data_IF_597046348894
#
_entry.id   IF_597046348894
#
_cell.length_a   1.000
_cell.length_b   1.000
_cell.length_c   1.000
_cell.angle_alpha   90.00
_cell.angle_beta   90.00
_cell.angle_gamma   90.00
#
_symmetry.space_group_name_H-M   'P 1'
#
loop_
_entity.id
_entity.type
_entity.pdbx_description
1 polymer ?
#
# COMPACT_ATOMS: atom_id res chain seq x y z
N UNK A 1 7.65 9.00 -33.91
CA UNK A 1 6.60 8.94 -33.11
C UNK A 1 7.48 10.32 -32.00
N UNK A 2 6.61 10.92 -31.63
CA UNK A 2 7.30 12.24 -30.57
C UNK A 2 6.80 11.52 -29.06
N UNK A 3 7.41 11.80 -28.00
CA UNK A 3 7.71 10.97 -27.35
C UNK A 3 7.09 11.96 -25.81
N UNK A 4 6.15 12.26 -25.20
CA UNK A 4 5.16 12.88 -24.24
C UNK A 4 5.97 12.36 -23.18
N UNK A 5 6.86 13.20 -22.34
CA UNK A 5 7.10 13.78 -21.13
C UNK A 5 6.10 13.73 -19.75
N UNK A 6 5.95 13.44 -19.08
CA UNK A 6 4.81 12.95 -18.10
C UNK A 6 5.33 13.02 -16.61
N UNK A 7 4.93 13.14 -15.79
CA UNK A 7 5.36 13.40 -14.05
C UNK A 7 4.95 12.19 -13.94
N UNK A 8 5.62 11.18 -12.88
CA UNK A 8 5.27 9.76 -12.55
C UNK A 8 3.86 10.03 -11.72
N UNK A 9 3.36 9.04 -12.38
CA UNK A 9 1.50 8.72 -12.12
C UNK A 9 1.71 8.28 -10.72
N UNK A 10 0.33 8.43 -10.12
CA UNK A 10 0.46 8.06 -7.84
C UNK A 10 -1.21 6.94 -8.22
N UNK A 11 -1.20 6.10 -7.86
CA UNK A 11 -2.08 5.06 -8.06
C UNK A 11 -2.66 5.18 -6.77
N UNK A 12 -4.16 5.81 -6.42
CA UNK A 12 -4.42 5.72 -5.04
C UNK A 12 -5.14 4.62 -4.94
N UNK A 13 -5.31 3.61 -5.09
CA UNK A 13 -5.85 2.29 -5.10
C UNK A 13 -5.33 1.00 -5.88
N UNK A 14 -4.25 0.54 -5.12
CA UNK A 14 -3.82 -1.08 -5.40
C UNK A 14 -4.07 -1.76 -3.92
N UNK A 15 -4.01 -3.12 -4.61
CA UNK A 15 -4.03 -4.27 -3.50
C UNK A 15 -2.90 -5.52 -3.22
N UNK A 16 -2.05 -5.15 -2.97
CA UNK A 16 -0.82 -6.26 -2.74
C UNK A 16 -1.05 -7.33 -1.68
N UNK A 17 -2.10 -7.30 -1.53
CA UNK A 17 -2.33 -8.95 -1.15
C UNK A 17 -1.30 -9.16 0.06
N UNK A 18 -0.49 -8.50 0.94
CA UNK A 18 0.44 -8.91 1.62
C UNK A 18 0.49 -7.93 2.60
N UNK A 19 -0.28 -8.26 4.22
CA UNK A 19 -0.01 -9.68 4.15
C UNK A 19 -1.36 -10.63 4.10
N UNK A 20 -0.58 -12.16 3.84
CA UNK A 20 -1.38 -13.57 3.86
C UNK A 20 -1.48 -13.74 2.67
N UNK A 21 -1.88 -13.45 1.30
CA UNK A 21 -2.04 -14.03 0.42
C UNK A 21 -1.16 -13.52 -0.90
N UNK A 22 0.40 -13.71 -0.06
CA UNK A 22 1.15 -13.23 -1.14
C UNK A 22 1.79 -14.05 -2.22
N UNK A 23 0.81 -15.36 -2.34
CA UNK A 23 1.10 -16.09 -3.93
C UNK A 23 -0.20 -15.45 -4.66
N UNK A 24 -0.47 -14.55 -4.57
CA UNK A 24 -1.51 -13.69 -5.70
C UNK A 24 0.00 -12.48 -6.12
N UNK A 25 -0.17 -11.55 -5.30
CA UNK A 25 0.64 -10.41 -5.19
C UNK A 25 1.60 -10.03 -3.47
N UNK A 26 2.80 -9.36 -3.92
CA UNK A 26 3.41 -8.72 -2.94
C UNK A 26 3.87 -7.60 -3.02
N UNK A 27 4.55 -6.85 -2.00
CA UNK A 27 5.03 -5.42 -2.24
C UNK A 27 6.31 -5.12 -2.69
N UNK A 28 7.08 -6.41 -3.60
CA UNK A 28 8.17 -6.40 -4.49
C UNK A 28 7.15 -6.35 -5.84
N UNK A 29 6.62 -7.53 -6.35
CA UNK A 29 6.10 -7.62 -7.73
C UNK A 29 5.27 -6.76 -7.78
N UNK A 30 4.63 -6.04 -6.33
CA UNK A 30 3.23 -5.18 -7.32
C UNK A 30 3.84 -4.12 -7.47
N UNK A 31 4.67 -2.96 -6.87
CA UNK A 31 5.93 -2.30 -6.87
C UNK A 31 6.42 -2.22 -7.81
N UNK A 32 6.90 -3.32 -8.41
CA UNK A 32 7.88 -3.11 -9.49
C UNK A 32 7.04 -2.94 -10.77
N UNK A 33 5.88 -3.69 -10.55
CA UNK A 33 4.94 -3.57 -11.83
C UNK A 33 4.17 -2.10 -12.13
N UNK A 34 4.03 -1.47 -10.90
CA UNK A 34 3.84 -0.01 -10.86
C UNK A 34 5.13 1.03 -11.19
N UNK A 35 5.69 0.97 -10.96
CA UNK A 35 7.03 1.66 -11.60
C UNK A 35 7.21 1.14 -13.25
N UNK A 36 7.20 0.24 -13.57
CA UNK A 36 7.20 -0.79 -14.91
C UNK A 36 5.86 0.25 -15.90
N UNK A 37 4.77 0.48 -14.93
CA UNK A 37 3.51 1.40 -15.38
C UNK A 37 3.55 2.54 -15.54
N UNK A 38 4.86 3.20 -14.88
CA UNK A 38 4.74 4.94 -14.85
C UNK A 38 4.17 5.03 -13.44
N UNK A 39 4.16 4.32 -12.53
CA UNK A 39 3.36 4.92 -11.14
C UNK A 39 4.89 4.66 -10.32
N UNK A 40 4.72 6.31 -9.51
CA UNK A 40 6.13 6.30 -8.90
C UNK A 40 5.49 6.33 -7.26
N UNK A 41 4.10 6.37 -7.07
CA UNK A 41 3.12 6.48 -5.40
C UNK A 41 2.02 5.62 -5.80
N UNK A 42 2.12 4.36 -5.11
CA UNK A 42 1.13 3.77 -4.55
C UNK A 42 0.24 3.92 -3.23
N UNK A 43 -0.65 3.55 -2.94
CA UNK A 43 -1.85 3.59 -1.52
C UNK A 43 -2.42 2.34 -1.52
N UNK A 44 -1.95 1.62 -0.68
CA UNK A 44 -1.93 0.04 -0.33
C UNK A 44 -3.51 -0.28 0.38
N UNK A 45 -3.96 -0.68 -0.06
CA UNK A 45 -5.98 -1.18 0.62
C UNK A 45 -5.80 -2.03 1.45
N UNK A 46 -6.26 -1.99 2.95
CA UNK A 46 -5.99 -2.63 4.11
C UNK A 46 -6.35 -3.75 4.25
N UNK A 47 -7.31 -4.60 2.86
CA UNK A 47 -7.91 -5.74 3.32
C UNK A 47 -7.20 -7.01 3.18
N UNK A 48 -5.87 -6.97 3.53
CA UNK A 48 -5.05 -8.23 3.77
C UNK A 48 -5.43 -9.07 4.55
N UNK A 49 -4.82 -9.84 4.88
CA UNK A 49 -4.88 -11.30 6.08
C UNK A 49 -3.89 -11.16 6.67
N UNK A 50 -3.64 -10.74 7.74
CA UNK A 50 -4.69 -9.90 8.98
C UNK A 50 -5.26 -8.45 7.98
N UNK A 51 -6.03 -8.02 8.40
CA UNK A 51 -6.16 -6.68 7.94
C UNK A 51 -5.69 -5.54 8.20
N UNK A 52 -5.60 -4.21 7.64
CA UNK A 52 -4.90 -3.37 8.46
C UNK A 52 -5.71 -2.56 9.54
N UNK A 53 -6.30 -2.63 10.79
CA UNK A 53 -7.29 -2.27 11.31
C UNK A 53 -6.41 -1.26 12.87
N UNK A 54 -5.51 -1.42 13.17
CA UNK A 54 -4.69 -0.46 13.92
C UNK A 54 -3.09 -0.21 13.94
N UNK A 55 -2.41 0.54 14.82
CA UNK A 55 -1.36 0.73 14.90
C UNK A 55 -0.31 -0.40 14.87
N UNK A 56 -0.54 -1.47 15.06
CA UNK A 56 0.63 -2.45 15.50
C UNK A 56 0.30 -2.98 14.07
N UNK A 57 -1.07 -3.42 13.20
CA UNK A 57 -0.86 -3.95 12.28
C UNK A 57 -0.38 -2.93 10.81
N UNK A 58 -0.44 -1.67 11.16
CA UNK A 58 0.31 -0.73 10.28
C UNK A 58 1.81 -0.52 10.51
N UNK A 59 2.14 -0.34 11.79
CA UNK A 59 3.21 -0.51 11.65
C UNK A 59 4.33 -1.84 11.39
N UNK A 60 3.27 -2.89 11.26
CA UNK A 60 3.88 -4.79 10.35
C UNK A 60 4.20 -4.21 9.32
N UNK A 61 2.49 -3.88 8.71
CA UNK A 61 3.33 -3.51 7.19
C UNK A 61 3.88 -2.79 6.72
N UNK A 62 3.89 -1.50 7.68
CA UNK A 62 4.94 -0.24 6.80
C UNK A 62 6.54 -0.94 7.19
N UNK A 63 6.77 -2.18 8.16
CA UNK A 63 8.14 -2.74 8.03
C UNK A 63 8.42 -3.44 7.06
N UNK A 64 7.39 -4.30 6.80
CA UNK A 64 7.43 -4.99 5.43
C UNK A 64 7.60 -4.55 4.06
N UNK A 65 6.97 -3.11 4.03
CA UNK A 65 6.71 -2.12 2.76
C UNK A 65 8.15 -1.60 2.42
N UNK A 66 8.89 -0.93 3.22
CA UNK A 66 10.00 -0.57 3.87
C UNK A 66 11.25 -1.09 3.26
N UNK A 67 11.12 -2.68 3.50
CA UNK A 67 12.25 -3.50 2.93
C UNK A 67 11.89 -4.07 1.40
N UNK A 68 10.84 -3.68 0.91
CA UNK A 68 10.44 -4.74 -0.42
C UNK A 68 9.96 -3.58 -1.18
N UNK A 69 9.21 -2.64 -1.06
CA UNK A 69 9.10 -1.69 -2.07
C UNK A 69 10.15 -1.42 -2.96
N UNK A 70 9.46 -0.94 -4.38
CA UNK A 70 10.86 0.09 -5.07
C UNK A 70 9.76 1.30 -5.56
N UNK A 71 8.66 1.47 -4.91
CA UNK A 71 8.29 3.00 -5.77
C UNK A 71 7.76 3.62 -3.83
N UNK A 72 7.46 4.97 -3.78
CA UNK A 72 6.83 5.49 -3.19
C UNK A 72 5.46 4.55 -2.56
N UNK A 73 5.09 4.92 -1.38
CA UNK A 73 3.60 4.23 -0.79
C UNK A 73 2.98 4.79 0.32
N UNK A 74 2.07 4.77 0.12
CA UNK A 74 1.12 4.86 1.15
C UNK A 74 -0.02 3.47 1.87
N UNK A 75 -0.14 3.39 3.02
CA UNK A 75 -1.11 2.28 3.56
C UNK A 75 -1.96 3.15 3.80
N UNK A 76 -3.52 2.55 3.70
CA UNK A 76 -4.39 2.83 4.30
C UNK A 76 -4.81 2.21 5.39
N UNK A 77 -6.06 2.51 6.13
CA UNK A 77 -6.29 1.68 7.48
C UNK A 77 -7.60 1.85 7.44
N UNK A 78 -8.27 0.43 7.48
CA UNK A 78 -9.44 -0.28 7.17
C UNK A 78 -10.13 0.62 8.82
N UNK A 79 -11.52 0.94 8.55
CA UNK A 79 -12.50 1.09 9.29
C UNK A 79 -13.45 0.33 9.66
N UNK A 80 -13.12 -0.04 11.08
CA UNK A 80 -14.63 -1.32 11.72
C UNK A 80 -15.18 -0.65 12.61
N UNK A 81 -16.27 -1.70 12.57
CA UNK A 81 -17.91 -1.05 13.79
C UNK A 81 -16.93 -0.80 15.30
N UNK A 82 -15.70 -1.17 15.67
CA UNK A 82 -14.98 -1.10 16.92
C UNK A 82 -13.69 -0.38 16.58
N UNK A 83 -12.84 0.15 15.97
CA UNK A 83 -11.71 1.16 15.81
C UNK A 83 -11.83 2.66 15.40
N UNK A 84 -13.11 3.25 15.73
CA UNK A 84 -13.16 4.51 15.55
C UNK A 84 -12.06 5.40 15.84
N UNK A 85 -12.57 5.22 17.15
CA UNK A 85 -11.80 5.78 18.13
C UNK A 85 -9.96 5.85 17.60
N UNK A 86 -9.64 4.71 17.85
CA UNK A 86 -7.71 4.04 17.62
C UNK A 86 -7.71 4.49 16.09
N UNK A 87 -8.29 4.48 15.04
CA UNK A 87 -8.25 4.86 14.14
C UNK A 87 -7.92 6.30 13.93
N UNK A 88 -9.03 6.98 14.42
CA UNK A 88 -8.86 8.31 14.71
C UNK A 88 -7.50 9.20 15.05
N UNK A 89 -7.05 8.07 15.98
CA UNK A 89 -5.65 8.88 16.71
C UNK A 89 -4.74 8.52 15.37
N UNK A 90 -4.79 7.98 14.42
CA UNK A 90 -3.46 7.49 13.24
C UNK A 90 -4.02 8.35 12.40
N UNK A 91 -4.36 9.43 12.36
CA UNK A 91 -4.48 11.02 11.55
C UNK A 91 -3.50 11.66 11.84
N UNK A 92 -2.38 11.62 11.30
CA UNK A 92 -1.23 13.02 11.76
C UNK A 92 -1.56 14.10 10.61
#
# INVERSE_FOLDING_TARGET
>A
MSLIRLPGLIDPHVHFRDPGHTYKEDWSSGTSSALAGGYTCVLAMPNTSPPIIDSSSLNAISDDAQGNAYCDYGIHVAGTSKNTASVSALSK
#
